data_IF_482416461745
#
_entry.id   IF_482416461745
#
_cell.length_a   1.000
_cell.length_b   1.000
_cell.length_c   1.000
_cell.angle_alpha   90.00
_cell.angle_beta   90.00
_cell.angle_gamma   90.00
#
_symmetry.space_group_name_H-M   'P 1'
#
loop_
_entity.id
_entity.type
_entity.pdbx_description
1 polymer ?
#
# COMPACT_ATOMS: atom_id res chain seq x y z
N UNK A 1 7.46 -5.15 79.12
CA UNK A 1 7.91 -6.47 78.68
C UNK A 1 8.11 -6.64 77.39
N UNK A 2 9.98 -6.35 77.13
CA UNK A 2 9.50 -6.31 75.99
C UNK A 2 9.92 -7.76 74.79
N UNK A 3 9.24 -7.80 74.20
CA UNK A 3 9.54 -9.07 73.10
C UNK A 3 10.19 -8.97 71.81
N UNK A 4 11.74 -9.09 72.32
CA UNK A 4 12.33 -9.04 70.77
C UNK A 4 12.69 -9.99 69.58
N UNK A 5 11.41 -9.76 68.75
CA UNK A 5 11.52 -10.64 67.38
C UNK A 5 12.87 -10.83 66.79
N UNK A 6 13.58 -11.80 66.94
CA UNK A 6 14.59 -12.42 65.83
C UNK A 6 14.54 -12.47 64.50
N UNK A 7 15.10 -11.82 63.67
CA UNK A 7 15.03 -11.80 62.53
C UNK A 7 15.65 -13.13 61.87
N UNK A 8 14.95 -13.57 60.80
CA UNK A 8 15.59 -14.55 60.07
C UNK A 8 16.63 -14.62 59.47
N UNK A 9 17.89 -15.04 59.19
CA UNK A 9 18.47 -14.71 58.20
C UNK A 9 17.43 -14.90 56.67
N UNK A 10 17.97 -14.34 55.68
CA UNK A 10 18.09 -14.19 54.34
C UNK A 10 18.85 -15.36 53.59
N UNK A 11 18.14 -16.27 52.63
CA UNK A 11 18.83 -17.06 52.22
C UNK A 11 19.76 -16.56 51.04
N UNK A 12 20.91 -17.22 50.99
CA UNK A 12 21.92 -15.90 49.64
C UNK A 12 21.29 -16.62 48.63
N UNK A 13 21.25 -15.28 47.69
CA UNK A 13 21.73 -15.00 46.27
C UNK A 13 20.71 -15.80 45.41
N UNK A 14 19.01 -15.40 45.44
CA UNK A 14 18.85 -15.70 43.79
C UNK A 14 19.57 -14.61 42.69
N UNK A 15 20.25 -15.48 42.31
CA UNK A 15 20.81 -15.03 41.51
C UNK A 15 19.30 -14.16 40.29
N UNK A 16 19.29 -12.68 39.78
CA UNK A 16 18.37 -12.42 38.78
C UNK A 16 18.29 -13.44 37.76
N UNK A 17 16.74 -13.76 37.10
CA UNK A 17 16.92 -14.28 36.00
C UNK A 17 18.31 -13.73 35.17
N UNK A 18 18.92 -14.22 33.92
CA UNK A 18 19.65 -14.10 32.92
C UNK A 18 18.65 -13.18 31.91
N UNK A 19 18.87 -12.28 31.37
CA UNK A 19 18.05 -11.73 30.68
C UNK A 19 18.57 -12.39 29.21
N UNK A 20 17.00 -13.32 28.88
CA UNK A 20 17.41 -13.65 27.75
C UNK A 20 17.74 -13.19 26.35
N UNK A 21 19.04 -13.08 25.59
CA UNK A 21 18.90 -11.61 24.75
C UNK A 21 17.96 -11.85 23.72
N UNK A 22 17.50 -10.78 23.98
CA UNK A 22 16.70 -10.17 22.92
C UNK A 22 17.04 -10.51 21.41
N UNK A 23 16.33 -11.37 20.57
CA UNK A 23 15.96 -11.91 19.12
C UNK A 23 16.91 -10.66 18.14
N UNK A 24 17.63 -10.89 17.93
CA UNK A 24 18.61 -10.78 16.46
C UNK A 24 17.76 -10.91 15.30
N UNK A 25 18.07 -10.00 14.57
CA UNK A 25 17.30 -9.74 13.35
C UNK A 25 17.87 -10.89 12.18
N UNK A 26 17.48 -11.63 11.30
CA UNK A 26 18.34 -12.78 10.38
C UNK A 26 19.57 -11.76 9.97
N UNK A 27 21.18 -12.26 9.79
CA UNK A 27 22.02 -11.44 9.41
C UNK A 27 22.01 -11.69 7.59
N UNK A 28 21.42 -11.68 6.93
CA UNK A 28 21.00 -11.40 5.88
C UNK A 28 19.66 -9.85 5.72
N UNK A 29 19.27 -9.64 6.45
CA UNK A 29 18.56 -8.94 6.55
C UNK A 29 19.07 -7.86 7.39
N UNK A 30 19.45 -8.01 8.57
CA UNK A 30 20.62 -6.75 8.96
C UNK A 30 21.21 -6.01 8.18
N UNK A 31 22.45 -6.89 6.97
CA UNK A 31 22.85 -5.88 5.96
C UNK A 31 21.82 -5.24 5.16
N UNK A 32 20.61 -4.75 5.29
CA UNK A 32 19.84 -4.47 3.97
C UNK A 32 19.84 -3.12 4.67
N UNK A 33 20.45 -2.84 5.98
CA UNK A 33 19.68 -1.40 6.62
C UNK A 33 20.95 -0.95 6.95
N UNK A 34 20.85 0.45 7.43
CA UNK A 34 21.83 0.95 7.23
C UNK A 34 22.01 1.79 9.41
N UNK A 35 20.71 1.39 10.06
CA UNK A 35 19.97 1.62 11.01
C UNK A 35 20.11 0.37 11.57
N UNK A 36 19.74 0.22 13.21
CA UNK A 36 19.55 -0.83 13.85
C UNK A 36 18.75 -1.46 13.86
N UNK A 37 18.16 -2.98 13.65
CA UNK A 37 16.97 -3.48 14.20
C UNK A 37 16.84 -3.47 15.45
N UNK A 38 15.98 -3.12 16.24
CA UNK A 38 15.29 -3.38 17.46
C UNK A 38 14.18 -4.60 17.39
N UNK A 39 14.43 -5.24 18.07
CA UNK A 39 13.28 -6.58 18.15
C UNK A 39 11.91 -5.79 18.95
N UNK A 40 10.75 -5.80 18.25
CA UNK A 40 9.25 -5.72 18.92
C UNK A 40 8.28 -6.45 18.87
N UNK A 41 8.07 -7.30 19.98
CA UNK A 41 7.11 -8.72 19.97
C UNK A 41 5.94 -7.62 20.03
N UNK A 42 4.64 -8.17 19.07
CA UNK A 42 3.48 -8.01 18.79
C UNK A 42 2.89 -8.45 19.39
N UNK A 43 2.96 -9.66 19.82
CA UNK A 43 1.48 -10.44 20.23
C UNK A 43 1.82 -10.90 21.93
N UNK A 44 0.06 -11.14 22.82
CA UNK A 44 0.36 -11.53 23.64
C UNK A 44 1.40 -12.82 24.33
N UNK A 45 1.31 -13.68 22.95
CA UNK A 45 1.99 -15.05 22.64
C UNK A 45 3.57 -14.59 22.78
N UNK A 46 4.14 -13.83 22.30
CA UNK A 46 5.92 -13.20 22.12
C UNK A 46 5.86 -14.33 21.32
N UNK A 47 6.01 -15.02 19.85
CA UNK A 47 6.13 -15.57 19.00
C UNK A 47 6.26 -14.95 17.95
N UNK A 48 5.59 -13.88 17.63
CA UNK A 48 5.72 -12.90 16.38
C UNK A 48 6.77 -11.46 16.58
N UNK A 49 7.41 -11.45 15.15
CA UNK A 49 8.58 -10.46 15.89
C UNK A 49 8.46 -9.42 14.14
N UNK A 50 8.33 -8.15 14.77
CA UNK A 50 8.25 -6.92 14.24
C UNK A 50 9.25 -5.97 14.62
N UNK A 51 10.31 -6.09 13.28
CA UNK A 51 11.28 -5.05 13.92
C UNK A 51 10.97 -3.38 13.68
N UNK A 52 11.54 -2.66 14.62
CA UNK A 52 11.74 -1.30 14.38
C UNK A 52 13.05 -0.47 14.25
N UNK A 53 12.82 0.77 13.78
CA UNK A 53 14.36 1.31 13.39
C UNK A 53 14.65 1.61 14.82
N UNK A 54 15.81 1.47 15.34
CA UNK A 54 15.89 2.26 16.29
C UNK A 54 16.38 3.58 16.32
N UNK A 55 16.15 4.71 17.03
CA UNK A 55 16.28 6.18 16.95
C UNK A 55 15.31 6.64 15.93
N UNK A 56 14.32 5.76 15.18
CA UNK A 56 13.59 6.41 13.74
C UNK A 56 13.47 7.83 13.94
N UNK A 57 13.00 9.21 14.05
CA UNK A 57 12.66 10.63 14.06
C UNK A 57 11.46 10.89 13.30
N UNK A 58 10.86 9.51 11.94
CA UNK A 58 9.25 9.75 11.62
C UNK A 58 8.90 10.24 12.28
N UNK A 59 7.97 11.56 11.65
CA UNK A 59 6.89 11.90 12.97
C UNK A 59 5.40 11.31 11.97
N UNK A 60 5.96 10.79 10.99
CA UNK A 60 4.57 9.99 10.35
C UNK A 60 3.73 9.21 10.68
N UNK A 61 2.19 9.11 10.61
CA UNK A 61 1.49 8.81 11.53
C UNK A 61 0.60 8.33 10.81
N UNK A 62 0.00 7.11 11.19
CA UNK A 62 -1.54 6.50 10.19
C UNK A 62 -2.63 6.93 10.48
N UNK A 63 -3.68 6.74 9.91
CA UNK A 63 -5.12 7.83 10.41
C UNK A 63 -5.16 5.90 10.86
N UNK A 64 -6.56 6.89 11.62
CA UNK A 64 -7.38 5.83 12.34
C UNK A 64 -8.42 4.41 11.47
N UNK A 65 -8.12 5.09 10.45
CA UNK A 65 -8.86 4.07 9.29
C UNK A 65 -8.32 2.55 9.50
N UNK A 66 -6.72 2.30 8.93
CA UNK A 66 -5.94 1.53 8.79
C UNK A 66 -5.83 0.77 10.37
N UNK A 67 -5.88 1.28 11.51
CA UNK A 67 -5.61 1.05 12.91
C UNK A 67 -7.23 0.41 13.10
N UNK A 68 -8.51 0.91 12.94
CA UNK A 68 -9.92 0.55 13.22
C UNK A 68 -10.25 -0.44 12.53
N UNK A 69 -9.69 -0.82 10.96
CA UNK A 69 -10.22 -1.88 9.84
C UNK A 69 -9.25 -2.99 9.36
N UNK A 70 -8.01 -3.00 10.15
CA UNK A 70 -6.91 -4.12 9.88
C UNK A 70 -7.67 -5.20 9.52
N UNK A 71 -8.64 -5.89 10.45
CA UNK A 71 -8.83 -6.85 10.51
C UNK A 71 -9.84 -7.40 8.73
N UNK A 72 -10.88 -6.16 8.70
CA UNK A 72 -11.48 -5.89 7.52
C UNK A 72 -10.87 -5.86 5.86
N UNK A 73 -9.54 -5.50 6.00
CA UNK A 73 -8.99 -5.08 5.17
C UNK A 73 -8.38 -6.20 4.69
N UNK A 74 -7.82 -6.95 5.82
CA UNK A 74 -7.18 -7.96 5.47
C UNK A 74 -8.05 -9.00 4.45
N UNK A 75 -9.29 -9.34 5.50
CA UNK A 75 -10.27 -10.01 4.88
C UNK A 75 -10.44 -9.82 3.46
N UNK A 76 -11.01 -8.91 3.04
CA UNK A 76 -11.19 -8.28 1.83
C UNK A 76 -9.99 -8.84 0.73
N UNK A 77 -8.94 -8.50 1.18
CA UNK A 77 -8.31 -8.60 -0.27
C UNK A 77 -7.51 -10.42 0.41
N UNK A 78 -7.48 -10.39 1.12
CA UNK A 78 -6.90 -12.43 1.66
C UNK A 78 -7.28 -13.45 0.72
N UNK A 79 -8.32 -13.68 0.07
CA UNK A 79 -8.79 -14.38 -0.81
C UNK A 79 -9.18 -13.98 -2.78
N UNK A 80 -8.38 -12.34 -2.62
CA UNK A 80 -8.09 -12.58 -3.79
C UNK A 80 -6.75 -12.62 -4.81
N UNK A 81 -6.94 -12.71 -5.89
CA UNK A 81 -5.68 -12.87 -6.92
C UNK A 81 -5.29 -11.58 -7.31
N UNK A 82 -6.02 -10.44 -7.21
CA UNK A 82 -6.08 -9.20 -7.90
C UNK A 82 -4.78 -8.77 -8.40
N UNK A 83 -4.19 -8.54 -7.37
CA UNK A 83 -2.65 -8.13 -7.36
C UNK A 83 -1.49 -8.81 -7.79
N UNK A 84 -1.44 -10.48 -7.83
CA UNK A 84 -0.90 -11.41 -8.56
C UNK A 84 -0.99 -11.10 -9.92
N UNK A 85 -2.57 -10.75 -10.24
CA UNK A 85 -2.66 -10.53 -11.68
C UNK A 85 -2.00 -9.28 -12.12
N UNK A 86 -2.13 -8.59 -11.39
CA UNK A 86 -1.43 -6.71 -12.09
C UNK A 86 -0.02 -6.87 -12.09
N UNK A 87 0.93 -7.94 -11.08
CA UNK A 87 2.54 -8.04 -11.15
C UNK A 87 2.43 -8.48 -12.30
N UNK A 88 1.95 -9.93 -12.69
CA UNK A 88 1.36 -10.86 -13.98
C UNK A 88 1.68 -9.86 -15.45
N UNK A 89 0.46 -8.92 -15.42
CA UNK A 89 0.03 -8.24 -16.25
C UNK A 89 1.40 -7.01 -16.62
N UNK A 90 2.02 -6.49 -15.53
CA UNK A 90 2.98 -5.61 -15.15
C UNK A 90 4.26 -6.52 -16.15
N UNK A 91 4.62 -7.13 -16.00
CA UNK A 91 5.91 -8.22 -16.10
C UNK A 91 5.62 -8.56 -17.54
N UNK A 92 4.63 -8.94 -18.06
CA UNK A 92 4.21 -9.53 -19.36
C UNK A 92 4.40 -7.97 -20.17
N UNK A 93 3.40 -6.71 -19.75
CA UNK A 93 3.58 -5.92 -20.73
C UNK A 93 4.89 -4.91 -20.88
N UNK A 94 5.79 -5.36 -19.78
CA UNK A 94 7.00 -4.47 -20.11
C UNK A 94 8.17 -5.08 -20.39
N UNK A 95 8.11 -6.53 -20.46
CA UNK A 95 9.45 -7.22 -20.71
C UNK A 95 10.87 -7.09 -19.48
N UNK A 96 10.31 -6.79 -18.13
CA UNK A 96 11.32 -6.51 -17.38
C UNK A 96 11.25 -7.35 -16.95
N UNK A 97 12.79 -8.06 -16.46
CA UNK A 97 13.46 -9.18 -16.10
C UNK A 97 13.74 -9.07 -14.58
N UNK A 98 13.16 -9.87 -13.87
CA UNK A 98 13.35 -10.19 -12.42
C UNK A 98 14.13 -10.87 -11.89
N UNK A 99 15.62 -10.42 -11.05
CA UNK A 99 16.69 -11.45 -11.14
C UNK A 99 15.70 -12.97 -9.96
N UNK A 100 16.63 -14.19 -10.54
CA UNK A 100 16.44 -15.07 -9.96
C UNK A 100 16.74 -14.86 -8.53
N UNK A 101 15.77 -15.52 -7.66
CA UNK A 101 15.85 -15.11 -6.01
C UNK A 101 16.42 -13.83 -5.67
N UNK A 102 15.16 -13.03 -6.06
CA UNK A 102 15.47 -11.43 -6.07
C UNK A 102 15.61 -11.35 -4.05
N UNK A 103 16.50 -10.05 -4.11
CA UNK A 103 16.15 -9.52 -2.57
C UNK A 103 14.93 -8.03 -2.89
N UNK A 104 13.85 -8.17 -2.41
CA UNK A 104 12.92 -7.24 -2.27
C UNK A 104 12.37 -6.42 -1.66
N UNK A 105 12.30 -5.40 -1.81
CA UNK A 105 11.82 -4.33 -0.75
C UNK A 105 10.44 -4.03 -1.31
N UNK A 106 9.49 -4.45 0.11
CA UNK A 106 8.09 -3.95 -0.32
C UNK A 106 7.41 -2.83 0.96
N UNK A 107 7.24 -1.46 0.34
CA UNK A 107 6.95 -0.68 1.10
C UNK A 107 5.02 -0.22 1.47
N UNK A 108 5.06 0.05 2.55
CA UNK A 108 3.46 -0.11 2.61
C UNK A 108 2.79 -1.21 2.53
N UNK A 109 3.36 -2.02 3.34
CA UNK A 109 2.85 -3.16 2.79
C UNK A 109 1.94 -4.69 3.52
N UNK A 110 1.28 -2.94 4.70
CA UNK A 110 0.33 -3.56 5.41
C UNK A 110 0.60 -5.05 5.65
N UNK A 111 -0.80 -6.04 5.47
CA UNK A 111 -1.13 -7.51 5.91
C UNK A 111 -0.21 -7.88 4.83
N UNK A 112 0.75 -7.68 4.18
CA UNK A 112 0.85 -8.11 2.91
C UNK A 112 0.44 -9.14 1.90
N UNK A 113 -1.25 -8.95 1.94
CA UNK A 113 -2.11 -9.66 0.92
C UNK A 113 -1.91 -9.07 -0.35
N UNK A 114 -1.72 -8.02 -0.31
CA UNK A 114 -1.53 -7.21 -1.92
C UNK A 114 0.22 -7.32 -2.55
N UNK A 115 1.10 -7.59 -2.15
CA UNK A 115 2.23 -7.26 -2.32
C UNK A 115 3.12 -8.76 -1.83
N UNK A 116 3.17 -9.16 -0.68
CA UNK A 116 4.40 -10.05 -0.25
C UNK A 116 3.21 -11.24 -0.40
N UNK A 117 2.65 -12.08 -0.62
CA UNK A 117 1.59 -12.74 -0.57
C UNK A 117 2.19 -13.33 -1.97
N UNK A 118 1.57 -11.88 -3.16
CA UNK A 118 1.70 -12.23 -4.19
C UNK A 118 3.43 -12.25 -4.99
N UNK A 119 4.12 -11.99 -4.65
CA UNK A 119 5.71 -11.45 -4.39
C UNK A 119 5.98 -13.51 -4.19
N UNK A 120 6.12 -13.50 -2.94
CA UNK A 120 6.29 -15.09 -3.09
C UNK A 120 6.05 -16.53 -3.81
N UNK A 121 5.07 -16.12 -4.63
CA UNK A 121 3.93 -17.05 -5.15
C UNK A 121 4.20 -16.85 -6.86
N UNK A 122 5.44 -15.49 -7.21
CA UNK A 122 6.08 -15.15 -8.23
C UNK A 122 7.63 -15.79 -8.52
N UNK A 123 7.87 -15.01 -7.35
CA UNK A 123 9.36 -14.70 -7.27
C UNK A 123 10.20 -16.38 -6.62
N UNK A 124 10.22 -17.58 -6.83
CA UNK A 124 10.82 -18.48 -6.27
C UNK A 124 12.37 -18.26 -5.16
N UNK A 125 12.53 -18.46 -3.69
CA UNK A 125 13.71 -17.86 -3.65
C UNK A 125 14.21 -16.44 -3.03
N UNK A 126 12.91 -16.01 -3.36
CA UNK A 126 12.98 -14.51 -2.97
C UNK A 126 13.54 -14.34 -1.54
N UNK A 127 14.14 -13.59 -1.17
CA UNK A 127 14.40 -12.57 0.66
C UNK A 127 13.34 -11.33 0.85
N UNK A 128 12.71 -10.66 1.59
CA UNK A 128 12.11 -9.75 1.22
C UNK A 128 11.77 -9.41 2.32
N UNK A 129 11.68 -7.68 2.49
CA UNK A 129 11.88 -7.18 3.81
C UNK A 129 10.48 -6.21 3.48
N UNK A 130 9.92 -6.65 4.24
CA UNK A 130 8.00 -5.86 4.19
C UNK A 130 8.64 -4.63 5.21
N UNK A 131 7.73 -3.27 4.57
CA UNK A 131 7.31 -2.23 5.42
C UNK A 131 6.65 -1.51 5.19
N UNK A 132 5.96 -0.92 7.07
CA UNK A 132 4.56 -0.34 6.74
C UNK A 132 4.87 0.50 8.10
N UNK A 133 4.14 1.88 8.75
CA UNK A 133 3.78 2.25 9.55
C UNK A 133 3.04 1.65 10.55
N UNK A 134 2.11 0.94 10.12
CA UNK A 134 1.73 0.27 11.19
C UNK A 134 2.27 -1.27 11.65
N UNK A 135 2.56 -1.13 13.00
CA UNK A 135 2.85 -2.56 13.39
C UNK A 135 1.56 -4.10 13.43
N UNK A 136 0.56 -3.31 13.26
CA UNK A 136 -0.95 -3.84 13.67
C UNK A 136 -0.51 -4.81 12.35
N UNK A 137 -0.48 -4.16 11.14
CA UNK A 137 -0.89 -4.61 9.98
C UNK A 137 0.50 -5.95 10.01
N UNK A 138 1.76 -5.06 10.09
CA UNK A 138 2.95 -5.96 9.88
C UNK A 138 2.86 -7.26 10.77
N UNK A 139 2.17 -6.82 12.23
CA UNK A 139 2.13 -8.19 12.73
C UNK A 139 1.06 -9.65 12.10
N UNK A 140 0.21 -9.13 11.62
CA UNK A 140 -0.91 -10.31 10.62
C UNK A 140 0.52 -10.65 9.75
N UNK A 141 0.87 -10.04 9.12
CA UNK A 141 2.06 -10.31 8.01
C UNK A 141 2.95 -11.44 8.58
N UNK A 142 3.27 -11.08 10.05
CA UNK A 142 4.66 -11.93 10.59
C UNK A 142 3.66 -13.23 10.69
N UNK A 143 2.52 -13.28 11.79
CA UNK A 143 1.81 -14.43 11.83
C UNK A 143 1.44 -15.32 10.10
N UNK A 144 1.04 -14.48 9.37
CA UNK A 144 1.09 -15.93 8.22
C UNK A 144 2.24 -16.17 7.66
N UNK A 145 3.41 -15.23 7.69
CA UNK A 145 4.63 -16.00 7.51
C UNK A 145 4.98 -17.38 8.25
N UNK A 146 4.74 -16.99 9.84
CA UNK A 146 5.13 -18.29 10.19
C UNK A 146 3.67 -19.16 10.66
N UNK A 147 2.89 -19.53 10.10
CA UNK A 147 1.76 -20.19 9.49
C UNK A 147 2.33 -20.93 8.35
N UNK A 148 2.63 -20.32 7.48
CA UNK A 148 3.21 -20.72 6.28
C UNK A 148 4.58 -21.13 6.13
N UNK A 149 5.69 -21.21 7.22
CA UNK A 149 6.38 -21.46 7.32
C UNK A 149 7.94 -20.72 6.57
N UNK A 150 7.63 -19.51 6.40
CA UNK A 150 7.94 -18.50 5.69
C UNK A 150 9.04 -17.64 6.48
N UNK A 151 8.96 -17.40 7.77
CA UNK A 151 10.03 -16.71 8.72
C UNK A 151 11.33 -16.03 7.75
N UNK A 152 11.99 -17.08 7.35
CA UNK A 152 13.68 -17.23 6.25
C UNK A 152 13.13 -16.51 5.54
N UNK A 153 12.16 -16.46 4.59
CA UNK A 153 11.40 -15.68 3.30
C UNK A 153 11.96 -13.84 3.25
N UNK A 154 11.04 -13.72 4.59
CA UNK A 154 10.67 -12.02 4.69
C UNK A 154 11.10 -11.75 6.46
N UNK A 155 11.35 -10.31 5.92
CA UNK A 155 11.06 -10.08 7.61
C UNK A 155 9.64 -8.68 7.91
N UNK A 156 10.04 -8.37 8.56
CA UNK A 156 8.41 -7.26 8.71
C UNK A 156 9.58 -6.00 9.55
N UNK A 157 9.59 -5.28 9.07
CA UNK A 157 10.16 -3.80 10.01
C UNK A 157 8.93 -2.51 9.63
N UNK A 158 8.88 -2.20 10.59
CA UNK A 158 8.42 -0.88 10.84
C UNK A 158 8.84 0.12 10.49
N UNK A 159 8.54 0.97 9.73
CA UNK A 159 9.18 2.28 8.53
C UNK A 159 8.70 3.03 7.58
N UNK A 160 8.92 4.26 7.88
CA UNK A 160 8.43 5.34 6.61
C UNK A 160 8.83 4.82 5.74
N UNK A 161 8.40 4.86 4.60
CA UNK A 161 8.16 4.52 3.15
C UNK A 161 9.26 5.52 2.60
N UNK A 162 9.23 6.68 2.84
CA UNK A 162 10.00 8.05 2.56
C UNK A 162 11.67 7.79 3.66
N UNK A 163 11.59 7.15 4.37
CA UNK A 163 12.89 7.09 5.27
C UNK A 163 14.00 6.24 4.16
N UNK A 164 15.31 6.82 4.62
CA UNK A 164 16.69 6.41 3.99
C UNK A 164 17.18 5.09 5.35
N UNK A 165 16.70 4.72 6.22
CA UNK A 165 17.64 3.60 6.84
C UNK A 165 17.94 2.47 5.79
N UNK A 166 17.23 2.30 4.87
CA UNK A 166 17.73 1.30 3.84
C UNK A 166 18.95 1.06 3.43
N UNK A 167 19.87 0.35 2.95
CA UNK A 167 21.19 0.06 2.61
C UNK A 167 20.75 0.66 1.05
N UNK A 168 22.29 1.75 0.44
CA UNK A 168 21.93 1.69 -0.81
C UNK A 168 22.53 0.47 -2.03
N UNK A 169 21.37 0.90 -3.13
CA UNK A 169 21.55 -0.29 -3.95
C UNK A 169 21.93 -1.91 -3.42
N UNK A 170 20.91 -2.32 -2.62
CA UNK A 170 20.72 -3.55 -2.71
C UNK A 170 19.45 -4.58 -2.76
N UNK A 171 18.75 -3.92 -3.42
CA UNK A 171 17.68 -4.37 -3.75
C UNK A 171 17.20 -4.90 -5.47
N UNK A 172 16.64 -5.98 -5.94
CA UNK A 172 16.25 -5.98 -7.00
C UNK A 172 15.42 -6.09 -7.59
N UNK A 173 14.43 -5.48 -6.91
CA UNK A 173 13.09 -4.76 -7.13
C UNK A 173 12.75 -4.00 -6.06
N UNK A 174 11.96 -3.00 -5.72
CA UNK A 174 10.99 -2.06 -5.24
C UNK A 174 9.52 -2.79 -5.63
N UNK A 175 8.64 -2.76 -4.16
CA UNK A 175 7.39 -3.03 -4.47
C UNK A 175 6.37 -1.84 -3.47
N UNK A 176 5.16 -1.86 -3.87
CA UNK A 176 4.48 -1.21 -3.35
C UNK A 176 2.98 -1.08 -3.87
N UNK A 177 2.27 -1.70 -2.77
CA UNK A 177 0.92 -1.86 -3.31
C UNK A 177 -0.24 -0.51 -2.98
N UNK A 178 -0.24 0.59 -3.80
CA UNK A 178 -1.75 1.49 -2.97
C UNK A 178 -0.75 2.04 -1.95
N UNK A 179 0.64 2.55 -2.53
CA UNK A 179 1.01 3.75 -1.07
C UNK A 179 1.47 5.15 -1.24
N UNK A 180 2.21 5.28 -2.16
CA UNK A 180 2.52 6.38 -2.98
C UNK A 180 1.82 7.79 -2.93
N UNK A 181 0.75 7.43 -3.20
CA UNK A 181 -0.78 8.40 -3.08
C UNK A 181 -1.60 8.64 -1.49
N UNK A 182 -0.58 8.43 -0.57
CA UNK A 182 -0.55 8.19 0.88
C UNK A 182 0.36 9.12 1.14
N UNK A 183 1.69 8.95 0.57
CA UNK A 183 2.57 9.86 1.55
C UNK A 183 2.15 11.24 0.97
N UNK A 184 2.64 11.81 2.32
CA UNK A 184 2.89 13.55 1.84
C UNK A 184 3.46 14.01 0.99
N UNK A 185 4.77 13.07 0.90
CA UNK A 185 5.70 13.72 -0.88
C UNK A 185 6.31 12.06 -1.54
N UNK A 186 5.17 11.99 -2.16
CA UNK A 186 5.82 10.41 -3.03
C UNK A 186 7.01 10.75 -4.45
N UNK A 187 7.26 12.06 -4.10
CA UNK A 187 8.77 12.20 -4.59
C UNK A 187 10.06 12.07 -3.56
N UNK A 188 9.75 11.89 -2.50
CA UNK A 188 10.63 10.97 -1.43
C UNK A 188 10.61 9.94 -1.25
N UNK A 189 9.18 8.97 -1.55
CA UNK A 189 9.40 7.61 -1.73
C UNK A 189 9.64 7.21 -2.83
N UNK A 190 9.98 7.77 -3.85
CA UNK A 190 10.70 7.35 -5.04
C UNK A 190 11.73 7.30 -4.86
N UNK A 191 12.89 8.52 -4.45
CA UNK A 191 13.72 8.88 -4.20
C UNK A 191 14.53 7.99 -3.14
N UNK A 192 13.43 7.51 -2.16
CA UNK A 192 14.10 6.32 -1.39
C UNK A 192 13.98 4.76 -2.02
N UNK A 193 12.89 4.64 -2.97
CA UNK A 193 12.96 3.41 -3.97
C UNK A 193 14.30 3.28 -4.93
N UNK A 194 14.21 4.31 -5.64
CA UNK A 194 15.48 4.45 -6.50
C UNK A 194 16.50 4.10 -5.91
N UNK A 195 17.20 5.28 -4.50
CA UNK A 195 18.59 4.79 -3.48
C UNK A 195 18.50 3.44 -3.16
N UNK A 196 17.13 2.82 -2.73
CA UNK A 196 17.47 1.15 -2.20
C UNK A 196 17.70 0.27 -3.84
N UNK A 197 17.77 0.76 -4.52
CA UNK A 197 17.69 -0.43 -6.09
C UNK A 197 19.21 -0.31 -6.15
N UNK A 198 19.81 -1.69 -6.82
CA UNK A 198 21.01 -1.71 -7.58
C UNK A 198 20.40 -1.33 -8.71
N UNK A 199 21.88 -0.66 -9.44
CA UNK A 199 21.57 -0.51 -11.01
C UNK A 199 21.34 -1.22 -11.87
N UNK A 200 19.63 -0.89 -12.88
CA UNK A 200 19.35 -2.26 -13.22
C UNK A 200 18.41 -2.74 -12.79
N UNK A 201 18.10 -2.50 -11.30
CA UNK A 201 16.87 -2.80 -10.75
C UNK A 201 15.68 -2.15 -10.99
N UNK A 202 14.29 -2.64 -10.66
CA UNK A 202 12.82 -2.28 -10.97
C UNK A 202 12.42 -1.71 -9.85
N UNK A 203 11.18 -0.92 -9.99
CA UNK A 203 10.31 -0.47 -8.89
C UNK A 203 8.68 -1.10 -9.63
N UNK A 204 8.08 -1.46 -9.12
CA UNK A 204 6.54 -1.55 -9.28
C UNK A 204 5.67 -1.04 -8.11
N UNK A 205 4.99 0.10 -8.63
CA UNK A 205 3.71 0.48 -7.98
C UNK A 205 2.46 0.77 -8.41
N UNK A 206 1.76 0.31 -7.88
CA UNK A 206 -0.35 0.17 -8.61
C UNK A 206 -0.75 1.33 -8.02
N UNK A 207 -1.15 2.71 -8.35
CA UNK A 207 -1.64 3.69 -8.19
C UNK A 207 -2.72 4.39 -8.72
N UNK A 208 -3.57 5.38 -7.91
CA UNK A 208 -5.02 5.60 -8.97
C UNK A 208 -4.31 7.17 -9.52
N UNK A 209 -4.56 7.09 -11.02
CA UNK A 209 -4.53 8.73 -11.70
C UNK A 209 -5.53 9.35 -12.33
N UNK A 210 -4.83 10.43 -13.10
CA UNK A 210 -6.03 11.26 -13.16
C UNK A 210 -7.35 11.40 -13.79
N UNK A 211 -7.30 10.39 -14.48
CA UNK A 211 -8.60 9.24 -14.75
C UNK A 211 -9.73 9.40 -14.31
N UNK A 212 -9.73 9.23 -13.12
CA UNK A 212 -10.67 9.48 -11.96
C UNK A 212 -11.44 10.60 -12.02
N UNK A 213 -10.64 11.99 -12.55
CA UNK A 213 -11.50 13.55 -13.21
C UNK A 213 -12.95 13.04 -13.96
N UNK A 214 -12.71 12.19 -14.48
CA UNK A 214 -13.93 11.78 -15.66
C UNK A 214 -14.72 10.78 -14.97
N UNK A 215 -14.45 10.51 -14.34
CA UNK A 215 -15.09 9.43 -13.15
C UNK A 215 -16.37 9.97 -12.08
N UNK A 216 -15.76 11.27 -11.67
CA UNK A 216 -15.96 12.39 -10.98
C UNK A 216 -17.34 12.97 -11.91
N UNK A 217 -17.00 13.66 -13.15
CA UNK A 217 -17.27 14.50 -13.87
C UNK A 217 -18.93 13.71 -14.19
N UNK A 218 -18.58 12.24 -14.56
CA UNK A 218 -19.79 11.19 -14.63
C UNK A 218 -20.52 10.95 -13.76
N UNK A 219 -20.09 10.73 -12.75
CA UNK A 219 -21.28 10.65 -11.18
C UNK A 219 -21.73 11.81 -11.17
N UNK A 220 -21.24 13.52 -10.71
CA UNK A 220 -21.91 14.96 -10.92
C UNK A 220 -22.76 15.37 -11.86
N UNK A 221 -22.96 14.26 -13.38
CA UNK A 221 -23.98 14.27 -14.36
C UNK A 221 -25.06 13.78 -13.95
N UNK A 222 -24.56 12.25 -13.09
CA UNK A 222 -25.37 11.20 -13.03
C UNK A 222 -26.20 11.85 -11.89
N UNK A 223 -25.62 12.46 -10.54
CA UNK A 223 -26.27 13.51 -9.59
C UNK A 223 -27.45 14.08 -9.87
N UNK A 224 -26.98 15.26 -11.17
CA UNK A 224 -27.54 16.37 -11.23
C UNK A 224 -28.77 15.61 -12.09
N UNK A 225 -28.39 15.05 -13.08
CA UNK A 225 -30.19 14.22 -14.03
C UNK A 225 -31.09 13.60 -12.66
N UNK A 226 -30.79 13.00 -11.62
CA UNK A 226 -31.46 11.92 -10.76
C UNK A 226 -32.34 13.45 -9.86
N UNK A 227 -31.73 14.47 -9.83
CA UNK A 227 -32.43 15.40 -9.09
C UNK A 227 -33.54 16.40 -10.57
N UNK A 228 -33.20 16.20 -11.53
CA UNK A 228 -34.25 16.34 -12.64
C UNK A 228 -35.53 15.60 -13.07
N UNK A 229 -35.02 14.01 -13.09
CA UNK A 229 -36.20 13.16 -13.58
C UNK A 229 -37.34 13.07 -12.50
N UNK A 230 -37.05 13.13 -11.42
CA UNK A 230 -38.20 12.40 -10.66
C UNK A 230 -37.95 11.00 -10.25
N UNK A 231 -36.96 10.72 -10.74
CA UNK A 231 -36.52 9.25 -10.73
C UNK A 231 -34.77 9.06 -9.62
N UNK A 232 -35.64 8.79 -8.35
CA UNK A 232 -34.43 8.90 -7.65
C UNK A 232 -33.62 7.83 -7.73
N UNK A 233 -32.05 7.84 -7.30
CA UNK A 233 -31.24 6.65 -6.84
C UNK A 233 -31.25 6.18 -5.79
N UNK A 234 -31.14 5.24 -5.91
CA UNK A 234 -30.93 4.50 -4.26
C UNK A 234 -30.17 5.40 -3.49
N UNK A 235 -30.61 5.43 -1.85
CA UNK A 235 -29.73 6.38 -1.18
C UNK A 235 -28.65 5.78 -1.21
N UNK A 236 -27.88 4.56 -0.98
CA UNK A 236 -27.07 4.11 -0.58
C UNK A 236 -25.76 4.16 -1.58
N UNK A 237 -26.63 4.06 -2.71
CA UNK A 237 -25.70 4.64 -3.98
C UNK A 237 -25.06 6.00 -3.94
N UNK A 238 -26.58 7.32 -4.20
CA UNK A 238 -26.39 8.45 -4.02
C UNK A 238 -25.00 8.91 -3.42
N UNK A 239 -25.60 8.46 -2.29
CA UNK A 239 -24.58 8.75 -1.07
C UNK A 239 -23.18 8.15 -1.67
N UNK A 240 -22.82 7.12 -1.93
CA UNK A 240 -21.89 6.53 -2.52
C UNK A 240 -21.36 7.54 -3.87
N UNK A 241 -21.62 7.74 -4.39
CA UNK A 241 -21.69 9.17 -5.62
C UNK A 241 -21.05 10.20 -5.18
N UNK A 242 -22.19 10.68 -3.91
CA UNK A 242 -21.12 12.01 -3.75
C UNK A 242 -19.85 12.10 -2.97
N UNK A 243 -20.12 10.89 -2.21
CA UNK A 243 -18.70 10.98 -1.16
C UNK A 243 -17.41 10.32 -2.63
N UNK A 244 -17.66 9.96 -3.32
CA UNK A 244 -16.19 9.67 -4.33
C UNK A 244 -16.29 11.32 -5.19
N UNK A 245 -17.06 11.93 -5.11
CA UNK A 245 -17.04 13.08 -5.83
C UNK A 245 -16.37 14.28 -5.43
N UNK A 246 -16.55 14.11 -3.83
CA UNK A 246 -15.93 14.87 -3.15
C UNK A 246 -14.21 14.62 -2.66
N UNK A 247 -14.23 13.25 -2.51
CA UNK A 247 -12.97 12.74 -2.17
C UNK A 247 -12.04 13.12 -3.61
N UNK A 248 -12.33 12.57 -4.73
CA UNK A 248 -11.42 13.16 -5.92
C UNK A 248 -11.60 14.57 -6.47
N UNK A 249 -12.32 15.18 -5.95
CA UNK A 249 -12.56 16.92 -5.74
C UNK A 249 -10.98 17.19 -4.83
N UNK A 250 -10.93 16.77 -3.72
CA UNK A 250 -10.17 16.76 -2.68
C UNK A 250 -8.59 16.51 -3.20
N UNK A 251 -8.74 15.45 -4.09
CA UNK A 251 -7.61 14.73 -4.48
C UNK A 251 -6.94 15.20 -6.05
N UNK A 252 -7.89 16.32 -6.37
CA UNK A 252 -7.64 16.47 -8.21
C UNK A 252 -6.11 17.33 -8.12
N UNK A 253 -6.40 18.35 -7.39
CA UNK A 253 -5.39 19.62 -6.67
C UNK A 253 -5.50 19.98 -5.11
N UNK A 254 -4.68 19.40 -4.44
CA UNK A 254 -4.49 19.25 -3.14
C UNK A 254 -3.68 20.41 -2.52
N UNK A 255 -3.96 20.78 -2.03
CA UNK A 255 -3.12 22.20 -0.98
C UNK A 255 -2.33 21.30 -0.08
N UNK A 256 -0.90 20.93 0.10
CA UNK A 256 -0.05 20.29 0.80
C UNK A 256 0.15 20.91 2.01
N UNK A 257 -0.31 22.22 1.67
CA UNK A 257 0.05 22.87 3.07
C UNK A 257 -0.72 22.90 3.86
N UNK A 258 -1.91 22.64 3.86
CA UNK A 258 -3.31 22.68 4.74
C UNK A 258 -3.30 21.06 5.68
N UNK A 259 -3.35 21.82 6.72
CA UNK A 259 -4.09 20.97 7.88
C UNK A 259 -5.10 19.85 6.84
N UNK A 260 -6.33 19.93 6.62
CA UNK A 260 -6.96 19.46 5.60
C UNK A 260 -5.89 18.23 5.01
N UNK A 261 -5.04 18.76 4.07
CA UNK A 261 -4.43 17.67 3.60
C UNK A 261 -3.77 16.61 4.11
N UNK A 262 -3.44 17.12 5.11
CA UNK A 262 -2.71 15.89 6.29
C UNK A 262 -3.23 15.26 7.03
N UNK A 263 -4.70 15.17 7.33
CA UNK A 263 -5.53 14.56 7.96
C UNK A 263 -6.03 13.79 6.76
N UNK A 264 -6.00 13.94 5.34
CA UNK A 264 -6.72 12.65 3.77
C UNK A 264 -5.17 11.66 4.07
N UNK A 265 -6.21 10.40 4.13
CA UNK A 265 -5.82 9.01 3.75
C UNK A 265 -5.32 9.26 2.27
N UNK A 266 -5.72 8.96 1.26
CA UNK A 266 -5.66 9.13 0.19
C UNK A 266 -5.47 10.79 -0.42
N UNK A 267 -4.11 10.81 -0.88
CA UNK A 267 -3.64 12.49 -1.01
C UNK A 267 -3.71 12.86 -2.28
N UNK A 268 -3.36 11.48 -3.18
CA UNK A 268 -2.87 12.14 -4.77
C UNK A 268 -3.55 11.59 -5.92
N UNK A 269 -4.32 12.10 -6.94
CA UNK A 269 -4.10 11.44 -8.03
C UNK A 269 -3.43 11.63 -9.07
N UNK A 270 -2.20 10.50 -9.58
CA UNK A 270 -1.58 10.63 -10.58
C UNK A 270 -1.49 10.93 -11.90
N UNK A 271 -1.04 12.29 -12.07
CA UNK A 271 -0.73 12.30 -13.45
C UNK A 271 0.67 11.57 -14.05
N UNK A 272 1.12 11.03 -15.60
CA UNK A 272 2.05 10.60 -15.96
C UNK A 272 3.39 11.49 -15.87
N UNK A 273 3.06 12.21 -16.03
CA UNK A 273 4.13 13.84 -16.17
C UNK A 273 4.54 13.81 -14.95
N UNK A 274 3.79 14.08 -13.94
CA UNK A 274 4.39 14.07 -12.53
C UNK A 274 5.20 13.08 -12.12
N UNK A 275 4.92 11.26 -12.64
CA UNK A 275 5.48 10.06 -12.54
C UNK A 275 7.07 10.57 -13.10
N UNK A 276 6.77 10.77 -14.66
CA UNK A 276 7.73 10.66 -15.17
C UNK A 276 9.31 11.42 -14.97
N UNK A 277 9.00 12.83 -14.23
CA UNK A 277 9.53 13.54 -13.73
C UNK A 277 10.27 13.65 -12.30
N UNK A 278 9.19 12.85 -11.30
CA UNK A 278 9.69 12.31 -10.02
C UNK A 278 10.88 11.29 -9.98
N UNK A 279 10.31 10.50 -11.17
CA UNK A 279 11.37 9.46 -11.65
C UNK A 279 12.57 9.45 -11.86
N UNK A 280 12.64 10.29 -12.42
CA UNK A 280 13.93 11.08 -13.45
C UNK A 280 14.95 11.44 -12.34
N UNK A 281 14.04 12.74 -11.51
CA UNK A 281 14.83 13.16 -10.37
C UNK A 281 15.51 12.27 -9.40
N UNK A 282 14.82 11.04 -9.00
CA UNK A 282 15.07 9.73 -8.41
C UNK A 282 16.07 8.82 -9.01
N UNK A 283 16.53 9.56 -10.28
CA UNK A 283 17.78 8.75 -10.66
C UNK A 283 17.32 7.53 -11.71
N UNK A 284 15.63 7.40 -12.18
CA UNK A 284 15.31 6.44 -12.76
C UNK A 284 15.50 6.61 -14.15
N UNK A 285 15.98 5.78 -15.15
CA UNK A 285 16.29 5.51 -16.60
C UNK A 285 15.04 5.44 -17.58
N UNK A 286 14.26 4.90 -16.62
CA UNK A 286 12.88 4.08 -17.78
C UNK A 286 11.71 4.60 -16.79
N UNK A 287 10.73 4.86 -17.45
CA UNK A 287 9.29 4.84 -16.64
C UNK A 287 8.24 4.19 -17.63
N UNK A 288 8.09 3.15 -17.61
CA UNK A 288 5.92 2.75 -18.22
C UNK A 288 5.01 2.64 -17.40
N UNK A 289 4.16 2.66 -18.39
CA UNK A 289 2.66 2.73 -17.37
C UNK A 289 2.08 1.38 -18.16
N UNK A 290 1.37 0.99 -17.41
CA UNK A 290 0.45 -0.57 -17.42
C UNK A 290 -0.51 -0.13 -16.79
N UNK A 291 -1.52 0.28 -17.61
CA UNK A 291 -3.31 0.73 -17.16
C UNK A 291 -3.70 -0.92 -16.71
N UNK A 292 -4.21 -1.09 -15.37
CA UNK A 292 -5.12 -1.58 -14.91
C UNK A 292 -6.48 -2.65 -15.95
N UNK A 293 -7.36 -1.48 -16.41
CA UNK A 293 -8.61 -1.73 -16.85
C UNK A 293 -8.22 -1.39 -18.20
N UNK A 294 -8.47 -2.02 -19.29
CA UNK A 294 -8.35 -1.70 -20.93
C UNK A 294 -9.44 -2.39 -21.40
N UNK A 295 -10.34 -1.78 -21.02
CA UNK A 295 -11.92 -1.87 -21.43
C UNK A 295 -12.94 -0.99 -22.22
N UNK A 296 -13.34 -1.26 -23.06
CA UNK A 296 -13.74 0.05 -23.98
C UNK A 296 -15.48 0.46 -22.80
N UNK A 297 -15.40 -0.60 -21.87
CA UNK A 297 -16.84 -0.16 -20.96
C UNK A 297 -15.99 0.55 -19.58
N UNK A 298 -15.14 1.20 -19.51
CA UNK A 298 -14.11 1.39 -18.32
C UNK A 298 -14.71 2.02 -17.18
N UNK A 299 -15.49 3.80 -17.67
CA UNK A 299 -15.89 4.35 -16.55
C UNK A 299 -17.49 3.75 -16.09
N UNK A 300 -17.75 2.67 -16.56
CA UNK A 300 -19.07 1.60 -16.32
C UNK A 300 -18.58 0.77 -15.43
N UNK A 301 -17.36 0.04 -15.74
CA UNK A 301 -16.93 -0.83 -15.01
C UNK A 301 -16.61 -0.35 -13.56
N UNK A 302 -15.69 0.76 -13.76
CA UNK A 302 -15.35 1.39 -12.48
C UNK A 302 -16.39 1.66 -11.51
N UNK A 303 -17.42 2.02 -12.27
CA UNK A 303 -18.76 2.62 -11.56
C UNK A 303 -18.98 1.46 -11.02
N UNK A 304 -19.21 0.71 -11.49
CA UNK A 304 -20.17 -0.86 -10.81
C UNK A 304 -19.31 -1.32 -9.28
N UNK A 305 -17.81 -1.54 -9.82
CA UNK A 305 -16.95 -1.68 -8.39
C UNK A 305 -16.73 -0.97 -7.78
N UNK A 306 -17.30 0.87 -7.73
CA UNK A 306 -16.99 1.58 -6.97
C UNK A 306 -18.39 1.37 -6.08
N UNK A 307 -19.44 1.51 -6.46
CA UNK A 307 -20.90 1.27 -5.80
C UNK A 307 -20.83 -0.01 -5.15
N UNK A 308 -20.05 -1.05 -5.40
CA UNK A 308 -19.90 -2.20 -4.42
C UNK A 308 -19.14 -1.95 -3.56
N UNK A 309 -18.12 -1.33 -3.55
CA UNK A 309 -17.02 -1.00 -2.53
C UNK A 309 -17.46 -0.15 -1.52
N UNK A 310 -18.15 0.71 -1.87
CA UNK A 310 -18.61 2.14 -1.01
C UNK A 310 -20.01 1.34 -0.35
N UNK A 311 -20.72 0.62 -0.45
CA UNK A 311 -22.03 0.31 0.13
C UNK A 311 -21.68 -1.48 0.24
N UNK A 312 -20.96 -2.08 0.31
CA UNK A 312 -20.75 -3.37 0.58
C UNK A 312 -21.96 -4.38 0.26
N UNK A 313 -22.65 -3.89 -1.32
CA UNK A 313 -23.65 -4.38 -1.62
C UNK A 313 -23.61 -4.51 -3.63
N UNK A 314 -23.47 -6.20 -3.08
CA UNK A 314 -23.03 -6.55 -5.08
C UNK A 314 -24.72 -6.42 -6.00
N UNK A 315 -25.58 -6.10 -5.21
CA UNK A 315 -27.45 -6.46 -5.81
C UNK A 315 -27.58 -5.02 -6.22
N UNK A 316 -26.34 -4.14 -5.48
CA UNK A 316 -26.77 -2.28 -6.07
C UNK A 316 -26.29 -2.09 -7.29
N UNK A 317 -27.33 -1.92 -8.59
CA UNK A 317 -26.92 -1.07 -9.73
C UNK A 317 -27.26 0.43 -10.08
N UNK A 318 -27.44 1.31 -10.78
CA UNK A 318 -27.47 2.21 -11.09
C UNK A 318 -28.73 1.75 -12.26
N UNK A 319 -29.79 2.63 -12.43
CA UNK A 319 -30.46 2.80 -13.11
C UNK A 319 -30.24 2.88 -14.68
N UNK A 320 -31.04 2.39 -15.90
CA UNK A 320 -31.08 2.12 -16.99
C UNK A 320 -30.30 3.71 -17.57
N UNK A 321 -31.01 4.62 -17.01
CA UNK A 321 -30.47 6.00 -17.56
C UNK A 321 -29.25 6.18 -17.17
N UNK A 322 -29.27 6.24 -15.99
CA UNK A 322 -27.41 6.64 -15.13
C UNK A 322 -26.62 5.32 -16.01
N UNK A 323 -27.20 4.33 -16.55
CA UNK A 323 -25.76 3.55 -17.33
C UNK A 323 -25.72 4.18 -18.91
N UNK A 324 -26.58 4.43 -19.28
CA UNK A 324 -26.39 5.34 -20.49
C UNK A 324 -26.02 6.86 -20.47
N UNK A 325 -25.78 7.53 -19.27
CA UNK A 325 -24.43 8.47 -19.03
C UNK A 325 -23.45 8.09 -19.26
N UNK A 326 -22.98 7.08 -18.11
CA UNK A 326 -21.66 6.39 -18.21
C UNK A 326 -21.01 5.92 -19.46
N UNK A 327 -21.96 4.95 -20.51
CA UNK A 327 -21.64 4.53 -21.95
C UNK A 327 -21.38 6.02 -22.15
N UNK A 328 -22.52 7.07 -22.38
CA UNK A 328 -21.74 8.20 -22.93
C UNK A 328 -20.52 8.63 -22.73
N UNK A 329 -20.21 8.32 -21.77
CA UNK A 329 -18.34 9.10 -21.28
C UNK A 329 -17.75 7.72 -22.18
N UNK A 330 -17.76 7.02 -21.79
CA UNK A 330 -17.29 5.60 -22.50
C UNK A 330 -16.99 5.40 -24.07
N UNK A 331 -18.35 6.24 -24.69
CA UNK A 331 -18.35 6.55 -26.25
C UNK A 331 -17.12 7.64 -26.62
N UNK A 332 -17.44 8.66 -25.83
CA UNK A 332 -16.90 10.16 -25.85
C UNK A 332 -15.32 9.65 -25.79
N UNK A 333 -14.75 9.09 -25.39
CA UNK A 333 -13.10 8.49 -25.53
C UNK A 333 -12.48 7.88 -26.57
N UNK A 334 -11.63 7.65 -27.07
CA UNK A 334 -11.00 6.70 -27.70
C UNK A 334 -10.39 5.77 -26.80
N UNK A 335 -10.14 4.62 -27.28
CA UNK A 335 -9.45 4.02 -26.15
C UNK A 335 -7.92 4.09 -26.18
N UNK A 336 -7.22 4.54 -26.88
CA UNK A 336 -5.96 5.57 -26.81
C UNK A 336 -5.66 6.78 -25.30
N UNK A 337 -7.23 7.37 -25.81
CA UNK A 337 -7.32 8.28 -24.35
C UNK A 337 -7.77 7.91 -23.27
N UNK A 338 -8.08 6.73 -22.83
CA UNK A 338 -8.69 6.12 -21.67
C UNK A 338 -7.07 5.09 -21.27
N UNK A 339 -6.34 5.08 -21.96
CA UNK A 339 -4.88 3.95 -21.93
C UNK A 339 -4.15 5.78 -21.19
N UNK A 340 -4.11 6.85 -21.75
CA UNK A 340 -3.47 7.92 -21.34
C UNK A 340 -4.04 8.36 -19.88
N UNK A 341 -5.21 8.69 -19.99
CA UNK A 341 -5.94 9.29 -18.69
C UNK A 341 -6.14 8.20 -17.50
N UNK A 342 -5.66 7.14 -17.59
CA UNK A 342 -5.76 5.84 -16.64
C UNK A 342 -6.23 6.21 -15.11
N UNK A 343 -8.07 5.58 -15.12
CA UNK A 343 -8.04 5.54 -13.47
C UNK A 343 -7.14 4.52 -12.86
N UNK A 344 -6.89 3.28 -12.47
CA UNK A 344 -5.97 3.09 -12.16
C UNK A 344 -4.79 2.50 -12.57
N UNK A 345 -3.33 2.37 -12.57
CA UNK A 345 -2.39 1.65 -13.25
C UNK A 345 -1.32 1.74 -12.26
N UNK A 346 -0.63 0.22 -13.16
CA UNK A 346 0.74 -0.15 -12.46
C UNK A 346 2.30 1.14 -13.24
N UNK A 347 2.53 1.68 -12.21
CA UNK A 347 4.42 2.44 -12.27
C UNK A 347 4.92 1.13 -12.52
N UNK A 348 6.19 0.72 -13.54
CA UNK A 348 7.00 0.26 -13.63
C UNK A 348 8.38 1.21 -13.90
N UNK A 349 9.23 1.31 -13.02
CA UNK A 349 10.32 1.78 -13.57
C UNK A 349 12.02 0.72 -13.03
N UNK A 350 12.95 1.70 -14.33
CA UNK A 350 14.45 0.77 -14.24
C UNK A 350 14.86 2.29 -13.85
N UNK A 351 16.08 1.78 -12.87
CA UNK A 351 17.24 2.45 -12.09
C UNK A 351 18.28 2.39 -13.07
#
# INVERSE_FOLDING_TARGET
MNLLRRRRPEPPGATAPGETPSPSAPAWARALFTSELAAHLQNQAGDVLVWTIRDSDSTATITDQFKANAEEYHRRYAASDHFEKLFRQALAATGIAIAQAPQILDVGSGSGVNSIVPCRRLFGGARMVATDLSGELLAMLANYLVDNAATDEAVCAKMDAMSEHVAPGVFDLVTGASILHHLESPEQGLNAAGRALKPGGHAIFFEPFNGWGIVRLAFERILAEAGLRGDPLDPLVETALRQIVVDVTARSDPDATTPAFKAMDDKWLFSRTRVEESARAAGFTAVRFVPHNDHKTLYRDVAAVQIRLATGRGDLTLQPWAMDILDSFDAALTWHAKRELMVEGTIVLTK
#
